data_IF_840880889165
#
_entry.id   IF_840880889165
#
_cell.length_a   1.000
_cell.length_b   1.000
_cell.length_c   1.000
_cell.angle_alpha   90.00
_cell.angle_beta   90.00
_cell.angle_gamma   90.00
#
_symmetry.space_group_name_H-M   'P 1'
#
loop_
_entity.id
_entity.type
_entity.pdbx_description
1 polymer ?
#
# COMPACT_ATOMS: atom_id res chain seq x y z
N UNK A 1 60.05 19.89 -25.91
CA UNK A 1 59.35 18.28 -26.07
C UNK A 1 58.84 17.32 -24.91
N UNK A 2 58.17 17.60 -24.31
CA UNK A 2 57.81 16.29 -23.24
C UNK A 2 56.23 15.64 -23.30
N UNK A 3 56.54 14.93 -23.11
CA UNK A 3 55.42 13.83 -23.45
C UNK A 3 54.89 13.35 -22.19
N UNK A 4 53.48 13.67 -22.07
CA UNK A 4 52.28 13.33 -21.51
C UNK A 4 52.00 12.30 -21.71
N UNK A 5 52.48 11.36 -20.37
CA UNK A 5 51.35 9.62 -20.03
C UNK A 5 50.18 9.55 -20.20
N UNK A 6 49.39 8.57 -21.06
CA UNK A 6 48.06 8.71 -20.65
C UNK A 6 47.92 7.71 -19.11
N UNK A 7 47.31 8.30 -18.52
CA UNK A 7 46.26 7.49 -17.33
C UNK A 7 45.61 6.66 -17.91
N UNK A 8 46.41 5.56 -17.88
CA UNK A 8 44.66 4.52 -17.74
C UNK A 8 43.91 4.24 -16.49
N UNK A 9 42.59 4.68 -16.74
CA UNK A 9 41.53 4.48 -16.24
C UNK A 9 40.82 2.86 -16.02
N UNK A 10 41.34 2.23 -14.43
CA UNK A 10 40.93 0.67 -14.50
C UNK A 10 39.21 1.09 -14.34
N UNK A 11 38.54 -0.01 -15.56
CA UNK A 11 36.98 0.29 -15.60
C UNK A 11 37.05 -1.13 -15.29
N UNK A 12 36.37 -0.63 -13.64
CA UNK A 12 35.69 -2.42 -13.20
C UNK A 12 34.77 -2.13 -13.35
N UNK A 13 34.44 -3.36 -14.52
CA UNK A 13 33.16 -3.84 -15.24
C UNK A 13 32.63 -4.78 -14.09
N UNK A 14 31.35 -4.68 -13.85
CA UNK A 14 30.51 -5.18 -12.96
C UNK A 14 29.69 -6.28 -13.64
N UNK A 15 30.52 -7.46 -13.05
CA UNK A 15 30.05 -8.45 -14.02
C UNK A 15 28.50 -8.97 -13.66
N UNK A 16 27.47 -9.75 -14.09
CA UNK A 16 26.59 -10.11 -14.04
C UNK A 16 26.49 -10.82 -12.68
N UNK A 17 25.88 -10.20 -11.47
CA UNK A 17 25.66 -11.39 -10.55
C UNK A 17 24.70 -12.82 -11.01
N UNK A 18 25.92 -13.68 -11.17
CA UNK A 18 24.72 -14.88 -11.19
C UNK A 18 23.71 -15.16 -10.00
N UNK A 19 22.53 -15.27 -10.37
CA UNK A 19 21.65 -15.40 -9.06
C UNK A 19 21.72 -16.57 -7.92
N UNK A 20 21.93 -16.58 -6.99
CA UNK A 20 21.85 -17.66 -6.31
C UNK A 20 20.07 -18.19 -6.30
N UNK A 21 20.18 -19.16 -7.01
CA UNK A 21 19.30 -20.00 -7.31
C UNK A 21 19.24 -20.77 -5.82
N UNK A 22 17.73 -20.92 -5.45
CA UNK A 22 17.36 -22.47 -5.00
C UNK A 22 17.28 -22.62 -3.71
N UNK A 23 16.61 -21.71 -3.04
CA UNK A 23 16.07 -22.39 -1.50
C UNK A 23 15.05 -22.88 -2.54
N UNK A 24 14.96 -23.90 -2.34
CA UNK A 24 13.17 -24.69 -2.48
C UNK A 24 12.82 -24.60 -1.25
N UNK A 25 11.58 -23.91 -1.10
CA UNK A 25 10.71 -23.94 0.16
C UNK A 25 9.70 -24.85 -0.39
N UNK A 26 9.31 -25.90 0.59
CA UNK A 26 8.20 -26.85 0.61
C UNK A 26 6.85 -26.24 -0.02
N UNK A 27 6.99 -27.42 -0.70
CA UNK A 27 5.49 -27.15 -1.92
C UNK A 27 4.56 -26.73 -1.21
N UNK A 28 3.58 -25.63 -1.29
CA UNK A 28 1.94 -25.40 -0.83
C UNK A 28 1.46 -24.26 -0.38
N UNK A 29 2.40 -23.88 1.09
CA UNK A 29 2.28 -23.13 1.74
C UNK A 29 2.13 -21.77 1.12
N UNK A 30 0.77 -21.17 1.61
CA UNK A 30 1.22 -19.74 1.52
C UNK A 30 1.78 -18.56 2.61
N UNK A 31 2.59 -17.85 1.76
CA UNK A 31 3.62 -17.07 2.44
C UNK A 31 3.39 -15.20 2.57
N UNK A 32 3.49 -14.99 3.81
CA UNK A 32 3.37 -13.43 3.85
C UNK A 32 4.35 -12.53 3.07
N UNK A 33 3.55 -11.24 2.48
CA UNK A 33 4.47 -10.30 1.36
C UNK A 33 4.12 -8.95 2.26
N UNK A 34 5.15 -8.20 2.71
CA UNK A 34 4.76 -7.13 3.11
C UNK A 34 4.92 -5.85 1.10
N UNK A 35 4.25 -5.42 1.04
CA UNK A 35 4.27 -4.22 0.43
C UNK A 35 4.55 -2.96 0.78
N UNK A 36 5.72 -2.38 0.66
CA UNK A 36 6.15 -0.76 1.10
C UNK A 36 5.06 0.28 -0.40
N UNK A 37 4.64 1.04 -0.29
CA UNK A 37 4.51 1.99 -1.14
C UNK A 37 5.26 3.29 -0.87
N UNK A 38 5.56 4.11 -1.70
CA UNK A 38 6.23 5.18 -1.00
C UNK A 38 6.08 6.36 -2.61
N UNK A 39 5.39 7.19 -2.12
CA UNK A 39 4.80 8.05 -2.56
C UNK A 39 5.63 9.47 -2.67
N UNK A 40 6.08 9.88 -3.95
CA UNK A 40 7.21 11.21 -4.19
C UNK A 40 6.18 12.01 -3.86
N UNK A 41 6.68 13.13 -2.75
CA UNK A 41 6.21 14.86 -3.00
C UNK A 41 7.01 15.11 -4.00
N UNK A 42 6.15 16.59 -4.88
CA UNK A 42 6.47 17.01 -6.26
C UNK A 42 8.29 17.99 -5.86
N UNK A 43 8.65 18.19 -4.41
CA UNK A 43 9.85 18.68 -4.08
C UNK A 43 10.86 17.73 -4.28
N UNK A 44 10.68 16.37 -4.38
CA UNK A 44 11.60 15.07 -4.62
C UNK A 44 12.77 15.38 -3.00
N UNK A 45 12.02 16.00 -2.12
CA UNK A 45 13.00 15.55 -0.69
C UNK A 45 12.44 14.35 0.09
N UNK A 46 13.36 13.30 -0.14
CA UNK A 46 13.12 11.95 0.47
C UNK A 46 12.47 12.16 1.85
N UNK A 47 12.43 13.00 2.70
CA UNK A 47 12.04 12.89 3.97
C UNK A 47 11.02 13.65 4.13
N UNK A 48 10.36 13.98 2.77
CA UNK A 48 9.10 14.46 2.86
C UNK A 48 8.06 13.37 2.03
N UNK A 49 8.19 12.05 2.00
CA UNK A 49 7.96 11.18 0.84
C UNK A 49 6.60 10.36 2.37
N UNK A 50 5.45 10.12 1.55
CA UNK A 50 4.77 9.28 2.29
C UNK A 50 4.57 7.74 1.98
N UNK A 51 5.13 6.80 3.07
CA UNK A 51 5.18 5.69 2.94
C UNK A 51 4.29 4.58 3.55
N UNK A 52 3.56 3.74 2.87
CA UNK A 52 2.62 2.92 3.27
C UNK A 52 2.95 1.82 3.49
N UNK A 53 2.39 0.93 3.94
CA UNK A 53 2.62 -0.83 4.00
C UNK A 53 1.71 -1.16 4.30
N UNK A 54 1.03 -2.45 3.03
CA UNK A 54 0.08 -3.44 3.33
C UNK A 54 0.71 -5.05 3.48
N UNK A 55 0.26 -5.59 3.88
CA UNK A 55 0.24 -7.22 4.20
C UNK A 55 -0.86 -8.08 3.46
N UNK A 56 0.52 -9.16 2.55
CA UNK A 56 -0.97 -10.04 1.94
C UNK A 56 -0.47 -11.30 2.15
N UNK A 57 -1.08 -12.34 1.69
CA UNK A 57 -1.14 -13.65 2.40
C UNK A 57 -0.83 -14.26 0.61
N UNK A 58 0.38 -15.10 0.27
CA UNK A 58 0.15 -14.61 -1.46
C UNK A 58 0.23 -16.86 -0.97
N UNK A 59 -0.45 -17.17 -2.76
CA UNK A 59 -0.18 -18.47 -2.19
C UNK A 59 0.92 -18.96 -3.24
N UNK A 60 1.11 -20.10 -2.83
CA UNK A 60 2.38 -20.51 -3.03
C UNK A 60 2.45 -21.29 -4.59
N UNK A 61 1.01 -21.40 -5.06
CA UNK A 61 1.46 -21.84 -6.90
C UNK A 61 2.29 -20.48 -7.65
N UNK A 62 2.12 -19.10 -6.88
CA UNK A 62 2.81 -18.17 -7.24
C UNK A 62 4.25 -18.19 -6.47
N UNK A 63 4.74 -19.21 -7.17
CA UNK A 63 6.32 -19.08 -7.23
C UNK A 63 6.97 -18.01 -8.24
N UNK A 64 7.78 -17.26 -7.61
CA UNK A 64 9.09 -15.91 -8.00
C UNK A 64 10.07 -16.50 -9.56
N UNK A 65 9.69 -17.60 -9.74
CA UNK A 65 10.43 -18.36 -11.06
C UNK A 65 9.54 -18.58 -11.83
N UNK A 66 8.77 -18.88 -11.71
CA UNK A 66 7.69 -20.23 -12.64
C UNK A 66 6.31 -18.99 -12.71
N UNK A 67 5.82 -17.90 -12.44
CA UNK A 67 4.74 -16.91 -12.54
C UNK A 67 5.16 -15.47 -11.83
N UNK A 68 5.85 -15.16 -12.66
CA UNK A 68 5.52 -13.18 -12.46
C UNK A 68 4.11 -12.84 -13.05
N UNK A 69 3.04 -13.69 -13.17
CA UNK A 69 2.11 -12.94 -13.19
C UNK A 69 0.90 -12.36 -11.99
N UNK A 70 1.21 -13.66 -11.42
CA UNK A 70 0.19 -13.24 -10.12
C UNK A 70 1.20 -12.22 -8.56
N UNK A 71 1.88 -11.90 -8.78
CA UNK A 71 2.53 -10.52 -8.35
C UNK A 71 2.64 -9.28 -9.09
N UNK A 72 2.31 -9.49 -10.47
CA UNK A 72 1.92 -8.86 -11.33
C UNK A 72 0.68 -7.98 -10.80
N UNK A 73 -0.36 -8.84 -10.72
CA UNK A 73 -1.92 -8.63 -10.23
C UNK A 73 -1.79 -7.98 -9.02
N UNK A 74 -1.07 -8.30 -7.97
CA UNK A 74 -0.86 -7.31 -6.58
C UNK A 74 -0.21 -6.11 -6.73
N UNK A 75 0.55 -5.73 -7.94
CA UNK A 75 1.51 -4.62 -8.25
C UNK A 75 -0.13 -3.46 -9.01
N UNK A 76 -0.61 -4.17 -10.13
CA UNK A 76 -1.86 -3.29 -10.58
C UNK A 76 -3.00 -3.18 -9.44
N UNK A 77 -2.78 -4.28 -8.53
CA UNK A 77 -4.40 -3.80 -7.99
C UNK A 77 -4.24 -2.20 -6.76
N UNK A 78 -2.80 -2.72 -6.62
CA UNK A 78 -2.28 -1.57 -5.52
C UNK A 78 -2.14 -0.04 -6.66
N UNK A 79 -1.12 -0.04 -7.77
CA UNK A 79 -1.31 0.87 -8.09
C UNK A 79 -2.60 1.31 -8.23
N UNK A 80 -3.45 0.81 -9.04
CA UNK A 80 -4.95 1.12 -9.23
C UNK A 80 -5.40 1.81 -8.09
N UNK A 81 -5.90 1.14 -6.52
CA UNK A 81 -6.32 1.82 -5.29
C UNK A 81 -5.35 3.09 -5.39
N UNK A 82 -3.98 3.44 -5.35
CA UNK A 82 -3.69 4.80 -5.48
C UNK A 82 -4.37 5.69 -6.72
N UNK A 83 -4.50 5.26 -7.83
CA UNK A 83 -5.39 6.06 -9.01
C UNK A 83 -6.25 6.16 -8.46
N UNK A 84 -6.99 5.63 -8.00
CA UNK A 84 -8.55 6.25 -7.34
C UNK A 84 -8.39 6.78 -5.93
N UNK A 85 -6.97 7.08 -5.52
CA UNK A 85 -7.12 8.41 -4.45
C UNK A 85 -6.35 9.43 -5.10
N UNK A 86 -6.33 9.44 -6.27
CA UNK A 86 -5.80 11.02 -7.22
C UNK A 86 -6.56 12.11 -6.90
N UNK A 87 -8.15 12.04 -6.41
CA UNK A 87 -8.41 12.65 -6.55
C UNK A 87 -8.99 13.18 -4.85
N UNK A 88 -8.05 12.65 -3.99
CA UNK A 88 -7.98 13.49 -2.98
C UNK A 88 -6.27 13.98 -2.08
N UNK A 89 -5.13 13.07 -3.22
CA UNK A 89 -3.88 13.91 -2.91
C UNK A 89 -3.63 14.77 -3.49
N UNK A 90 -2.68 15.44 -2.86
CA UNK A 90 -2.39 16.51 -3.38
C UNK A 90 -0.86 17.18 -3.14
N UNK A 91 0.33 17.78 -3.84
CA UNK A 91 1.42 17.88 -4.00
C UNK A 91 2.57 16.64 -3.94
N UNK A 92 2.06 15.74 -4.54
CA UNK A 92 2.87 14.41 -5.11
C UNK A 92 3.51 14.76 -6.35
N UNK A 93 4.58 14.23 -6.43
CA UNK A 93 5.15 13.89 -7.42
C UNK A 93 3.96 13.49 -8.55
N UNK A 94 4.23 13.57 -9.55
CA UNK A 94 3.01 12.58 -10.83
C UNK A 94 4.03 11.27 -11.35
N UNK A 95 5.29 11.42 -10.76
CA UNK A 95 5.90 10.46 -11.54
C UNK A 95 7.04 9.78 -10.57
N UNK A 96 7.15 8.62 -10.69
CA UNK A 96 8.45 7.82 -10.16
C UNK A 96 7.85 7.31 -8.34
N UNK A 97 6.52 6.64 -7.89
CA UNK A 97 6.11 6.69 -6.72
C UNK A 97 6.75 4.90 -7.26
N UNK A 98 6.89 4.28 -6.13
CA UNK A 98 7.19 2.77 -6.13
C UNK A 98 6.45 2.39 -4.83
N UNK A 99 6.49 0.93 -5.58
CA UNK A 99 5.97 -0.14 -4.72
C UNK A 99 6.73 -1.56 -4.81
N UNK A 100 7.30 -1.38 -3.40
CA UNK A 100 8.73 -2.63 -3.34
C UNK A 100 8.19 -3.86 -2.33
N UNK A 101 8.29 -4.70 -2.98
CA UNK A 101 7.54 -5.87 -2.36
C UNK A 101 8.47 -7.08 -1.68
N UNK A 102 8.20 -7.19 -0.35
CA UNK A 102 9.27 -8.13 0.49
C UNK A 102 8.93 -9.30 0.92
N UNK A 103 9.52 -10.78 0.76
CA UNK A 103 9.22 -11.43 0.93
C UNK A 103 9.77 -11.54 2.82
N UNK A 104 8.58 -11.91 3.52
CA UNK A 104 8.57 -11.89 5.26
C UNK A 104 9.53 -13.09 5.50
N UNK A 105 9.43 -14.05 4.83
CA UNK A 105 10.17 -15.42 5.25
C UNK A 105 11.87 -14.89 5.14
N UNK A 106 12.20 -14.37 3.99
CA UNK A 106 13.44 -13.98 4.64
C UNK A 106 13.47 -12.88 5.27
N UNK A 107 15.21 -12.92 5.77
CA UNK A 107 15.67 -12.02 7.13
C UNK A 107 15.17 -10.66 6.83
N UNK A 108 14.90 -9.78 7.52
CA UNK A 108 14.82 -8.16 7.66
C UNK A 108 15.15 -7.52 6.62
N UNK A 109 16.44 -7.50 6.48
CA UNK A 109 17.83 -6.73 5.53
C UNK A 109 17.67 -7.40 4.00
N UNK A 110 16.89 -8.38 3.70
CA UNK A 110 16.96 -9.02 2.05
C UNK A 110 16.39 -7.92 1.36
N UNK A 111 16.52 -8.01 0.35
CA UNK A 111 16.47 -7.22 -1.21
C UNK A 111 14.86 -7.22 -1.04
N UNK A 112 14.13 -6.34 -1.93
CA UNK A 112 12.25 -6.47 -2.35
C UNK A 112 12.56 -7.94 -3.14
N UNK A 113 11.76 -8.09 -3.19
CA UNK A 113 11.73 -9.28 -4.40
C UNK A 113 11.13 -8.73 -5.70
N UNK A 114 10.68 -7.89 -5.40
CA UNK A 114 10.12 -6.97 -6.99
C UNK A 114 9.66 -5.58 -6.78
N UNK A 115 10.77 -4.43 -7.43
CA UNK A 115 10.06 -3.33 -7.32
C UNK A 115 9.45 -2.58 -8.53
N UNK A 116 8.31 -2.22 -8.54
CA UNK A 116 7.70 -1.48 -9.50
C UNK A 116 7.39 0.16 -9.63
N UNK A 117 7.53 0.85 -10.54
CA UNK A 117 6.97 2.54 -10.56
C UNK A 117 5.74 2.37 -10.82
N UNK A 118 4.93 3.14 -10.48
CA UNK A 118 3.82 3.92 -11.25
C UNK A 118 3.71 5.57 -11.17
N UNK A 119 2.75 6.26 -12.21
CA UNK A 119 2.67 7.34 -12.48
C UNK A 119 1.33 7.32 -12.60
N UNK A 120 0.89 8.75 -11.87
CA UNK A 120 -0.44 9.11 -11.60
C UNK A 120 -0.93 10.20 -13.01
N UNK A 121 -1.81 9.85 -13.58
CA UNK A 121 -2.54 9.97 -14.49
C UNK A 121 -2.65 11.97 -14.64
N UNK A 122 -3.38 12.28 -14.05
CA UNK A 122 -3.69 13.72 -13.63
C UNK A 122 -1.86 14.58 -13.07
N UNK A 123 -1.87 15.95 -13.00
CA UNK A 123 -0.89 17.01 -12.22
C UNK A 123 -1.68 17.60 -11.32
N UNK A 124 -0.62 17.23 -9.66
CA UNK A 124 -1.77 17.72 -8.81
C UNK A 124 -1.53 19.19 -8.58
N UNK A 125 -2.30 19.52 -8.13
CA UNK A 125 -2.87 21.68 -8.17
C UNK A 125 -1.50 21.98 -6.80
N UNK A 126 -0.92 22.90 -7.53
CA UNK A 126 -0.20 23.86 -6.41
C UNK A 126 -0.89 24.00 -4.62
N UNK A 127 -2.47 23.73 -4.85
CA UNK A 127 -3.31 23.67 -3.72
C UNK A 127 -3.21 22.67 -2.91
N UNK A 128 -2.60 23.13 -1.69
CA UNK A 128 -2.47 22.15 -0.64
C UNK A 128 -2.04 21.88 0.91
N UNK A 129 -2.86 21.05 1.23
CA UNK A 129 -3.07 21.59 2.80
C UNK A 129 -1.33 21.00 3.29
N UNK A 130 -1.17 21.12 4.50
CA UNK A 130 0.24 21.11 4.78
C UNK A 130 0.59 19.75 4.66
N UNK A 131 1.74 19.39 4.20
CA UNK A 131 2.62 18.03 4.36
C UNK A 131 2.21 16.90 5.62
N UNK A 132 1.80 17.26 6.74
CA UNK A 132 1.37 16.66 7.87
C UNK A 132 0.61 16.59 7.92
N UNK A 133 -0.46 16.71 7.01
CA UNK A 133 -2.21 16.58 6.90
C UNK A 133 -2.05 15.26 6.32
N UNK A 134 -3.29 14.28 7.21
CA UNK A 134 -3.49 12.91 6.46
C UNK A 134 -4.54 12.57 6.87
N UNK A 135 -5.80 11.98 5.71
CA UNK A 135 -6.79 11.27 6.02
C UNK A 135 -6.25 9.62 6.74
N UNK A 136 -7.05 8.83 7.66
CA UNK A 136 -6.86 7.80 8.19
C UNK A 136 -8.14 6.49 7.25
N UNK A 137 -7.55 5.85 6.49
CA UNK A 137 -8.30 4.86 6.08
C UNK A 137 -8.09 3.68 7.23
N UNK A 138 -8.78 3.29 8.21
CA UNK A 138 -8.56 2.32 9.44
C UNK A 138 -9.53 1.20 9.22
N UNK A 139 -8.65 -0.19 9.27
CA UNK A 139 -9.17 -1.53 8.50
C UNK A 139 -9.00 -2.75 10.21
N UNK A 140 -9.96 -3.70 10.12
CA UNK A 140 -9.92 -4.72 10.87
C UNK A 140 -10.58 -6.26 10.26
N UNK A 141 -10.09 -7.32 11.07
CA UNK A 141 -10.53 -8.32 10.97
C UNK A 141 -11.69 -8.69 11.79
N UNK A 142 -11.78 -10.03 11.09
CA UNK A 142 -13.39 -10.17 11.98
C UNK A 142 -12.47 -10.64 13.54
N UNK A 143 -13.85 -10.23 14.41
CA UNK A 143 -13.13 -10.73 15.86
C UNK A 143 -13.24 -12.05 15.98
N UNK A 144 -11.96 -12.62 16.42
CA UNK A 144 -11.34 -13.97 16.99
C UNK A 144 -11.41 -14.19 18.16
N UNK A 145 -12.06 -15.19 18.89
CA UNK A 145 -12.11 -15.62 20.28
C UNK A 145 -10.64 -15.36 20.89
N UNK A 146 -10.33 -15.02 21.99
CA UNK A 146 -9.28 -15.22 22.66
C UNK A 146 -8.23 -13.97 21.93
N UNK A 147 -8.31 -13.45 20.84
CA UNK A 147 -7.63 -12.52 20.26
C UNK A 147 -7.85 -11.32 20.45
N UNK A 148 -6.50 -10.18 20.90
CA UNK A 148 -6.84 -8.63 21.00
C UNK A 148 -7.66 -8.39 20.04
N UNK A 149 -8.59 -7.33 20.17
CA UNK A 149 -9.05 -6.69 19.12
C UNK A 149 -7.95 -5.88 18.84
N UNK A 150 -6.87 -5.21 19.11
CA UNK A 150 -5.71 -4.33 18.77
C UNK A 150 -4.95 -5.16 17.95
N UNK A 151 -4.29 -6.14 17.73
CA UNK A 151 -3.87 -6.82 16.95
C UNK A 151 -4.42 -7.17 15.65
N UNK A 152 -5.82 -7.05 15.62
CA UNK A 152 -6.23 -7.49 14.31
C UNK A 152 -6.59 -5.96 13.83
N UNK A 153 -6.00 -5.10 14.20
CA UNK A 153 -6.41 -3.45 13.42
C UNK A 153 -5.27 -3.30 12.91
N UNK A 154 -5.69 -2.23 11.98
CA UNK A 154 -4.44 -1.89 11.14
C UNK A 154 -4.98 -0.32 10.65
N UNK A 155 -4.10 0.67 10.06
CA UNK A 155 -4.18 1.93 9.67
C UNK A 155 -3.13 2.25 8.17
N UNK A 156 -4.07 2.80 7.38
CA UNK A 156 -3.17 3.66 6.32
C UNK A 156 -2.85 4.86 5.99
N UNK A 157 -2.09 5.34 5.96
CA UNK A 157 -2.33 7.24 6.02
C UNK A 157 -2.48 7.50 4.43
N UNK A 158 -3.11 8.64 4.45
CA UNK A 158 -3.17 9.19 2.94
C UNK A 158 -3.09 10.36 3.12
N UNK A 159 -1.79 10.62 2.22
CA UNK A 159 -1.39 12.12 2.35
C UNK A 159 -0.40 12.46 1.60
N UNK A 160 0.00 13.61 0.97
CA UNK A 160 -0.58 14.89 1.48
C UNK A 160 -2.02 15.28 0.81
N UNK A 161 -3.02 16.02 1.35
CA UNK A 161 -4.46 16.46 0.75
C UNK A 161 -3.91 17.28 0.03
N UNK A 162 -4.95 17.88 -1.19
CA UNK A 162 -5.34 18.95 -1.44
C UNK A 162 -6.44 19.66 -0.31
N UNK A 163 -6.55 20.63 -1.23
CA UNK A 163 -7.27 21.84 -0.58
C UNK A 163 -8.85 21.01 -0.89
N UNK A 164 -9.02 20.69 -1.72
CA UNK A 164 -10.35 20.62 -2.23
C UNK A 164 -11.06 19.68 -1.14
N UNK A 165 -10.46 18.36 -0.21
CA UNK A 165 -10.49 17.83 0.74
C UNK A 165 -11.10 18.39 2.63
N UNK A 166 -10.36 19.58 1.64
CA UNK A 166 -11.50 20.23 3.56
C UNK A 166 -12.31 21.06 3.15
N UNK A 167 -13.22 20.82 4.24
CA UNK A 167 -14.68 21.20 4.48
C UNK A 167 -14.46 22.52 4.96
N UNK A 168 -14.51 23.87 4.26
CA UNK A 168 -14.09 25.23 5.39
C UNK A 168 -14.95 25.40 5.79
N UNK A 169 -16.41 25.29 6.05
CA UNK A 169 -16.98 25.60 6.79
C UNK A 169 -17.00 24.79 8.18
N UNK A 170 -16.80 23.22 7.55
CA UNK A 170 -16.83 22.46 9.11
C UNK A 170 -15.06 22.59 9.91
N UNK A 171 -14.24 22.80 8.48
CA UNK A 171 -12.76 22.43 9.28
C UNK A 171 -12.05 21.07 9.22
N UNK A 172 -12.82 20.40 8.33
CA UNK A 172 -12.67 18.71 8.92
C UNK A 172 -12.80 17.98 7.09
N UNK A 173 -12.69 16.82 7.08
CA UNK A 173 -12.44 16.34 5.96
C UNK A 173 -13.69 16.14 4.98
N UNK A 174 -13.90 16.48 4.11
CA UNK A 174 -15.13 17.00 3.31
C UNK A 174 -15.64 15.47 2.86
N UNK A 175 -16.82 15.69 2.63
CA UNK A 175 -17.87 14.43 2.62
C UNK A 175 -17.20 13.25 1.57
N UNK A 176 -17.43 14.35 0.32
CA UNK A 176 -16.60 13.83 -1.41
C UNK A 176 -15.92 13.21 -0.97
N UNK A 177 -14.72 13.57 -0.56
CA UNK A 177 -13.31 12.77 -0.12
C UNK A 177 -13.37 11.71 0.86
N UNK A 178 -13.90 11.80 1.52
CA UNK A 178 -13.90 10.58 2.64
C UNK A 178 -15.19 9.18 2.10
N UNK A 179 -15.81 10.01 1.31
CA UNK A 179 -16.31 8.76 0.32
C UNK A 179 -15.82 8.00 -0.79
N UNK A 180 -14.97 9.23 -1.25
CA UNK A 180 -14.17 8.72 -2.20
C UNK A 180 -12.98 7.31 -1.95
N UNK A 181 -12.61 7.82 -0.75
CA UNK A 181 -11.16 7.64 -0.48
C UNK A 181 -12.16 5.19 0.28
N UNK A 182 -13.04 5.83 1.13
CA UNK A 182 -14.04 4.66 1.42
C UNK A 182 -14.10 3.61 0.20
N UNK A 183 -14.69 4.26 -0.92
CA UNK A 183 -14.74 3.71 -2.13
C UNK A 183 -13.84 2.80 -2.62
N UNK A 184 -12.68 3.64 -2.92
CA UNK A 184 -11.25 3.37 -3.41
C UNK A 184 -10.57 2.01 -2.48
N UNK A 185 -10.72 2.07 -1.23
CA UNK A 185 -10.61 0.73 -0.45
C UNK A 185 -11.56 -0.11 -0.82
N UNK A 186 -12.71 -0.48 -0.80
CA UNK A 186 -13.63 -1.35 -1.16
C UNK A 186 -13.47 -1.64 -2.68
N UNK A 187 -13.22 -0.79 -3.70
CA UNK A 187 -12.44 -1.64 -5.20
C UNK A 187 -11.48 -2.52 -5.11
N UNK A 188 -10.53 -1.88 -3.98
CA UNK A 188 -8.86 -2.90 -3.75
C UNK A 188 -9.75 -4.04 -3.36
N UNK A 189 -10.44 -4.02 -2.00
CA UNK A 189 -11.16 -5.25 -1.40
C UNK A 189 -11.76 -6.28 -2.31
N UNK A 190 -12.40 -5.53 -3.62
CA UNK A 190 -13.26 -6.40 -4.31
C UNK A 190 -12.00 -7.08 -5.45
N UNK A 191 -11.06 -6.46 -5.44
CA UNK A 191 -9.88 -6.47 -6.79
C UNK A 191 -9.48 -7.75 -5.88
N UNK A 192 -9.10 -7.89 -4.84
CA UNK A 192 -8.44 -8.72 -3.93
C UNK A 192 -9.17 -10.30 -3.86
N UNK A 193 -11.11 -10.65 -3.66
CA UNK A 193 -11.56 -10.87 -4.24
C UNK A 193 -11.93 -11.64 -4.93
N UNK A 194 -11.34 -11.10 -6.26
CA UNK A 194 -11.38 -11.50 -7.35
C UNK A 194 -10.36 -12.25 -7.76
N UNK A 195 -9.45 -12.66 -6.62
CA UNK A 195 -7.92 -13.37 -7.11
C UNK A 195 -7.57 -13.91 -5.90
N UNK A 196 -8.92 -13.96 -4.91
CA UNK A 196 -8.47 -15.23 -3.53
C UNK A 196 -7.66 -16.53 -3.73
N UNK A 197 -7.39 -16.77 -5.51
CA UNK A 197 -6.81 -17.93 -5.94
C UNK A 197 -5.42 -17.58 -6.16
N UNK A 198 -4.88 -16.58 -5.96
CA UNK A 198 -3.40 -15.89 -6.17
C UNK A 198 -2.91 -14.91 -4.58
N UNK A 199 -3.93 -14.31 -4.02
CA UNK A 199 -3.51 -13.80 -2.84
C UNK A 199 -4.61 -12.92 -1.91
N UNK A 200 -4.18 -12.76 -0.89
CA UNK A 200 -5.35 -11.88 0.52
C UNK A 200 -4.89 -10.64 1.12
N UNK A 201 -5.77 -9.87 0.70
CA UNK A 201 -5.00 -8.52 1.86
C UNK A 201 -5.55 -8.70 2.97
N UNK A 202 -4.42 -8.67 4.23
CA UNK A 202 -4.14 -8.91 5.55
C UNK A 202 -3.81 -8.53 6.36
N UNK A 203 -4.01 -8.50 7.97
CA UNK A 203 -3.63 -7.45 8.46
C UNK A 203 -2.78 -8.87 9.23
N UNK A 204 -1.49 -8.12 9.45
CA UNK A 204 0.06 -9.67 9.65
C UNK A 204 -0.11 -8.86 11.66
N UNK A 205 0.30 -9.79 12.15
CA UNK A 205 0.83 -9.43 13.40
C UNK A 205 2.24 -10.02 13.73
N UNK A 206 2.87 -9.36 13.59
CA UNK A 206 4.59 -10.08 14.03
C UNK A 206 4.67 -10.32 15.74
N UNK A 207 4.15 -10.07 16.16
CA UNK A 207 4.47 -10.69 17.54
C UNK A 207 3.47 -12.23 17.81
N UNK A 208 2.56 -12.44 17.25
CA UNK A 208 1.91 -13.75 17.16
C UNK A 208 2.14 -14.87 15.91
N UNK A 209 2.87 -14.48 14.75
CA UNK A 209 3.46 -15.00 13.93
C UNK A 209 2.01 -15.00 12.53
N UNK A 210 0.87 -14.45 12.86
CA UNK A 210 -0.62 -14.67 12.51
C UNK A 210 -0.48 -13.80 11.58
N UNK A 211 -1.84 -13.78 10.72
CA UNK A 211 -2.13 -13.08 9.63
C UNK A 211 -3.99 -13.44 9.59
N UNK A 212 -4.71 -12.72 9.46
CA UNK A 212 -6.44 -12.65 9.46
C UNK A 212 -6.31 -11.43 7.81
N UNK A 213 -7.52 -12.02 7.58
CA UNK A 213 -8.00 -11.39 6.16
C UNK A 213 -9.08 -10.31 6.71
N UNK A 214 -8.36 -8.87 5.90
CA UNK A 214 -9.60 -8.02 6.11
C UNK A 214 -10.95 -8.09 5.81
N UNK A 215 -11.83 -7.73 6.52
CA UNK A 215 -13.07 -8.03 6.74
C UNK A 215 -13.85 -6.49 6.42
N UNK A 216 -13.59 -5.27 7.24
CA UNK A 216 -14.14 -4.02 7.63
C UNK A 216 -13.32 -3.30 7.57
N UNK A 217 -13.65 -1.56 6.67
CA UNK A 217 -12.71 -0.77 7.73
C UNK A 217 -13.42 0.25 7.30
N UNK A 218 -13.22 1.51 7.32
CA UNK A 218 -13.71 2.79 7.60
C UNK A 218 -12.67 4.03 7.40
N UNK A 219 -13.26 5.29 7.13
CA UNK A 219 -12.45 6.78 6.70
C UNK A 219 -13.17 7.25 7.73
N UNK A 220 -12.71 8.37 8.72
CA UNK A 220 -13.11 8.90 9.59
C UNK A 220 -12.93 10.31 9.08
N UNK A 221 -13.86 11.39 9.37
CA UNK A 221 -13.57 12.74 8.79
C UNK A 221 -12.85 13.81 10.11
N UNK A 222 -11.82 13.25 10.50
CA UNK A 222 -11.17 13.92 11.11
C UNK A 222 -9.75 13.95 10.40
N UNK A 223 -9.37 14.90 10.73
CA UNK A 223 -7.34 14.94 9.94
C UNK A 223 -6.68 14.07 11.30
N UNK A 224 -5.63 13.43 10.60
CA UNK A 224 -4.74 12.99 11.56
C UNK A 224 -3.51 13.78 11.19
N UNK A 225 -2.85 14.01 12.42
CA UNK A 225 -1.76 15.17 12.17
C UNK A 225 -0.40 14.03 12.72
N UNK A 226 0.66 13.85 12.00
CA UNK A 226 1.59 12.50 11.96
C UNK A 226 2.44 12.98 13.43
N UNK A 227 1.52 13.77 14.49
CA UNK A 227 2.33 14.04 15.73
C UNK A 227 1.30 14.52 16.95
N UNK A 228 0.00 14.36 16.58
CA UNK A 228 -1.17 14.43 17.41
C UNK A 228 -2.15 14.01 17.68
N UNK A 229 -3.15 13.49 18.18
CA UNK A 229 -4.08 12.95 18.30
C UNK A 229 -5.15 14.44 18.01
N UNK A 230 -5.75 14.68 16.74
CA UNK A 230 -6.83 15.61 16.31
C UNK A 230 -7.99 15.88 17.17
N UNK A 231 -9.08 16.83 16.29
CA UNK A 231 -10.47 16.28 16.89
C UNK A 231 -10.88 15.24 16.63
N UNK A 232 -12.21 14.80 17.72
CA UNK A 232 -13.20 13.48 17.48
C UNK A 232 -13.20 13.51 16.06
N UNK A 233 -13.50 12.45 15.93
CA UNK A 233 -14.58 12.42 14.15
C UNK A 233 -16.09 12.48 14.71
N UNK A 234 -16.67 13.55 13.63
CA UNK A 234 -18.36 13.35 13.86
C UNK A 234 -19.01 12.67 12.55
N UNK A 235 -18.01 11.90 11.26
CA UNK A 235 -18.61 11.11 10.88
C UNK A 235 -17.44 10.56 10.24
N UNK A 236 -18.08 9.14 9.99
CA UNK A 236 -17.26 7.72 9.35
C UNK A 236 -17.97 7.33 7.84
N UNK A 237 -17.14 6.62 6.99
CA UNK A 237 -17.70 6.18 6.17
C UNK A 237 -17.18 4.87 6.14
N UNK A 238 -18.11 3.74 5.96
CA UNK A 238 -17.69 2.20 6.02
C UNK A 238 -17.64 1.53 4.75
N UNK A 239 -16.78 0.47 4.77
CA UNK A 239 -16.75 -0.27 3.60
C UNK A 239 -16.43 -1.61 4.07
N UNK A 240 -16.81 -2.83 3.98
CA UNK A 240 -16.66 -4.48 4.13
C UNK A 240 -16.93 -5.17 3.09
N UNK A 241 -16.06 -6.36 3.63
CA UNK A 241 -16.17 -7.60 2.54
C UNK A 241 -17.73 -8.08 2.03
N UNK A 242 -18.85 -7.88 3.37
CA UNK A 242 -19.84 -8.68 3.58
C UNK A 242 -20.92 -7.95 2.35
N UNK A 243 -20.50 -6.82 1.56
CA UNK A 243 -21.58 -6.16 0.90
C UNK A 243 -20.90 -7.12 -0.70
N UNK A 244 -19.72 -7.38 -0.56
CA UNK A 244 -19.43 -7.64 -1.75
C UNK A 244 -20.07 -9.35 -2.52
N UNK A 245 -21.02 -10.07 -1.79
CA UNK A 245 -21.48 -11.39 -1.53
C UNK A 245 -22.98 -11.04 -2.45
N UNK A 246 -23.52 -9.65 -2.66
CA UNK A 246 -24.60 -9.13 -2.86
C UNK A 246 -25.73 -9.86 -1.68
N UNK A 247 -27.01 -9.48 -2.17
CA UNK A 247 -28.02 -10.61 -1.24
C UNK A 247 -28.29 -11.04 -2.23
N UNK A 248 -27.54 -12.60 -2.56
CA UNK A 248 -28.22 -13.34 -3.28
C UNK A 248 -28.01 -15.05 -3.01
N UNK A 249 -29.14 -15.79 -2.92
CA UNK A 249 -28.88 -17.07 -2.64
C UNK A 249 -28.69 -18.01 -1.66
N UNK A 250 -29.85 -17.89 -0.55
CA UNK A 250 -30.30 -19.08 -0.30
C UNK A 250 -31.42 -19.65 -0.38
N UNK A 251 -31.20 -20.57 -1.49
CA UNK A 251 -32.34 -20.61 -2.43
C UNK A 251 -31.60 -22.06 -2.90
N UNK A 252 -31.06 -22.97 -2.44
CA UNK A 252 -30.67 -25.02 -2.59
C UNK A 252 -31.73 -25.07 -1.48
#
# INVERSE_FOLDING_TARGET
>A
MGGSAPINRCSTEAGPQQGVTGFRYGLGMPYNVRAQITLRTSDLIPANYSTNTLHLLVQDSVTQEDDPEGIGFIIEDITQLYLDLEGVLGSLSRDGHEIALYDERNPLDSPPIRIETFDFVSFFPPDRLPSEVSIVSSFRAQRQPGVSPRSTRNRVYIGPLRSAALDETTGRVADASRQLIAQAFFDFLQAVADRLDVYNWVIRSPTLGLSWPIFEGFVDNAFDTQRRRGVESSARSTWNRASLTGPNTDGI
#
